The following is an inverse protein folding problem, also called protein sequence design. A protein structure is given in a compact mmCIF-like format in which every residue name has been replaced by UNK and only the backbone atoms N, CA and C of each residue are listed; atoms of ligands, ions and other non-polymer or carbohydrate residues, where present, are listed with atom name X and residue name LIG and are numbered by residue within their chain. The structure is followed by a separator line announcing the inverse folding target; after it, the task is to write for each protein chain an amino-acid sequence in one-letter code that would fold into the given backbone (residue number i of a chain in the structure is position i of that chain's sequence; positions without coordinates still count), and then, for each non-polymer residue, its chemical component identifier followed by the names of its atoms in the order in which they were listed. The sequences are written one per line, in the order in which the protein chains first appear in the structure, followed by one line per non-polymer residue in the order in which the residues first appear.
data_IF_162771628628
#
_entry.id   IF_162771628628
#
_cell.length_a   1.000
_cell.length_b   1.000
_cell.length_c   1.000
_cell.angle_alpha   90.00
_cell.angle_beta   90.00
_cell.angle_gamma   90.00
#
_symmetry.space_group_name_H-M   'P 1'
#
loop_
_entity.id
_entity.type
_entity.pdbx_description
1 polymer ?
#
# COMPACT_ATOMS: atom_id res chain seq x y z
N UNK A 1 -14.74 -78.02 25.37
CA UNK A 1 -15.91 -78.09 26.82
C UNK A 1 -15.53 -77.05 27.61
N UNK A 2 -17.29 -76.80 27.91
CA UNK A 2 -17.58 -76.03 29.15
C UNK A 2 -16.78 -74.66 29.52
N UNK A 3 -17.85 -73.11 29.66
CA UNK A 3 -19.23 -73.40 29.68
C UNK A 3 -19.25 -71.41 30.08
N UNK A 4 -20.29 -70.68 29.62
CA UNK A 4 -20.81 -69.74 30.43
C UNK A 4 -20.53 -69.13 31.47
N UNK A 5 -20.42 -67.41 31.29
CA UNK A 5 -21.76 -66.29 31.73
C UNK A 5 -20.95 -65.16 31.63
N UNK A 6 -20.96 -63.86 32.28
CA UNK A 6 -22.84 -63.35 31.95
C UNK A 6 -21.87 -61.61 31.41
N UNK A 7 -22.93 -61.28 31.01
CA UNK A 7 -22.68 -59.53 30.54
C UNK A 7 -23.11 -58.86 31.49
N UNK A 8 -23.07 -57.75 32.04
CA UNK A 8 -22.99 -56.90 32.67
C UNK A 8 -23.01 -55.38 31.94
N UNK A 9 -24.60 -55.20 31.29
CA UNK A 9 -24.61 -53.29 31.03
C UNK A 9 -25.55 -52.90 31.93
N UNK A 10 -23.95 -51.69 31.87
CA UNK A 10 -24.45 -51.09 33.21
C UNK A 10 -25.10 -49.36 31.98
N UNK A 11 -26.13 -49.20 32.30
CA UNK A 11 -26.39 -47.93 31.95
C UNK A 11 -26.37 -46.97 32.44
N UNK A 12 -25.79 -45.94 31.85
CA UNK A 12 -25.62 -44.61 32.88
C UNK A 12 -26.62 -43.76 32.35
N UNK A 13 -27.30 -42.43 33.63
CA UNK A 13 -28.42 -41.88 33.07
C UNK A 13 -27.70 -40.79 32.46
N UNK A 14 -28.79 -40.10 31.51
CA UNK A 14 -29.17 -38.71 30.87
C UNK A 14 -28.93 -38.28 31.61
N UNK A 15 -27.98 -37.30 31.63
CA UNK A 15 -28.18 -35.92 32.23
C UNK A 15 -28.19 -34.71 31.05
N UNK A 16 -28.86 -34.27 31.36
CA UNK A 16 -29.29 -32.95 30.10
C UNK A 16 -28.75 -32.01 30.84
N UNK A 17 -27.57 -30.80 30.68
CA UNK A 17 -27.52 -29.82 31.27
C UNK A 17 -27.15 -28.93 30.02
N UNK A 18 -28.07 -28.30 29.75
CA UNK A 18 -27.99 -26.71 28.68
C UNK A 18 -27.01 -26.24 29.35
N UNK A 19 -26.00 -25.79 28.98
CA UNK A 19 -25.49 -24.50 28.94
C UNK A 19 -25.26 -23.82 27.23
N UNK A 20 -25.30 -23.03 27.24
CA UNK A 20 -25.27 -21.88 25.82
C UNK A 20 -23.62 -22.23 25.84
N UNK A 21 -22.55 -22.32 24.30
CA UNK A 21 -21.54 -21.98 24.15
C UNK A 21 -21.54 -22.00 22.77
N UNK A 22 -22.00 -20.85 22.30
CA UNK A 22 -21.49 -20.20 20.82
C UNK A 22 -20.31 -19.78 21.19
N UNK A 23 -19.37 -20.55 20.62
CA UNK A 23 -18.17 -20.21 20.35
C UNK A 23 -18.09 -19.81 18.61
N UNK A 24 -18.99 -18.42 18.28
CA UNK A 24 -19.03 -17.75 17.58
C UNK A 24 -17.90 -16.66 17.52
N UNK A 25 -16.77 -17.53 17.09
CA UNK A 25 -15.52 -16.66 16.75
C UNK A 25 -16.55 -15.55 15.76
N UNK A 26 -16.97 -14.35 16.07
CA UNK A 26 -17.47 -13.49 15.47
C UNK A 26 -15.94 -12.68 15.38
N UNK A 27 -15.41 -12.96 14.04
CA UNK A 27 -14.59 -12.53 13.22
C UNK A 27 -15.34 -10.69 13.16
N UNK A 28 -14.47 -9.37 13.56
CA UNK A 28 -15.49 -8.17 13.23
C UNK A 28 -14.73 -8.10 11.95
N UNK A 29 -15.95 -7.95 11.28
CA UNK A 29 -15.44 -8.08 9.76
C UNK A 29 -15.88 -6.45 10.02
N UNK A 30 -13.82 -6.39 9.69
CA UNK A 30 -13.65 -4.21 9.79
C UNK A 30 -14.10 -4.05 8.77
N UNK A 31 -14.93 -3.04 8.92
CA UNK A 31 -16.03 -2.57 8.03
C UNK A 31 -15.12 -1.06 7.46
N UNK A 32 -14.24 -1.18 6.39
CA UNK A 32 -13.80 -0.16 6.06
C UNK A 32 -14.58 0.51 5.23
N UNK A 33 -14.45 1.78 5.27
CA UNK A 33 -15.39 3.11 5.08
C UNK A 33 -14.23 3.97 3.73
N UNK A 34 -15.16 3.75 2.57
CA UNK A 34 -14.26 4.93 1.53
C UNK A 34 -14.38 6.12 2.28
N UNK A 35 -13.19 6.92 2.18
CA UNK A 35 -12.45 8.02 2.20
C UNK A 35 -13.28 8.86 0.70
N UNK A 36 -13.98 9.86 1.07
CA UNK A 36 -14.70 10.92 0.27
C UNK A 36 -13.66 11.37 -0.60
N UNK A 37 -13.51 11.24 -2.03
CA UNK A 37 -12.65 11.57 -2.84
C UNK A 37 -13.49 13.47 -3.31
N UNK A 38 -12.47 14.13 -2.52
CA UNK A 38 -13.04 16.03 -2.58
C UNK A 38 -12.69 16.82 -3.69
N UNK A 39 -11.54 16.35 -4.29
CA UNK A 39 -10.66 16.72 -5.41
C UNK A 39 -10.84 16.09 -6.74
N UNK A 40 -10.97 16.94 -7.88
CA UNK A 40 -11.26 16.35 -9.32
C UNK A 40 -10.50 15.41 -9.66
N UNK A 41 -9.34 14.63 -9.43
CA UNK A 41 -8.20 14.61 -9.51
C UNK A 41 -7.58 15.19 -10.91
N UNK A 42 -6.46 15.22 -11.88
CA UNK A 42 -6.09 15.36 -13.06
C UNK A 42 -6.49 15.09 -13.98
N UNK A 43 -6.35 13.02 -14.21
CA UNK A 43 -6.79 12.43 -14.91
C UNK A 43 -5.95 12.69 -16.16
N UNK A 44 -4.70 12.61 -16.28
CA UNK A 44 -4.32 12.97 -17.72
C UNK A 44 -2.45 13.22 -17.81
N UNK A 45 -2.90 12.75 -19.07
CA UNK A 45 -0.91 12.24 -19.35
C UNK A 45 -0.02 13.63 -19.59
N UNK A 46 -0.79 14.32 -19.39
CA UNK A 46 -0.10 15.96 -19.17
C UNK A 46 -0.08 17.24 -18.24
N UNK A 47 1.12 16.97 -17.69
CA UNK A 47 0.80 18.27 -16.46
C UNK A 47 1.45 20.02 -16.77
N UNK A 48 0.57 20.50 -16.37
CA UNK A 48 1.45 22.22 -17.50
C UNK A 48 1.74 22.81 -16.24
N UNK A 49 2.68 23.15 -16.62
CA UNK A 49 3.25 24.53 -14.90
C UNK A 49 4.52 25.16 -15.91
N UNK A 50 4.57 26.67 -15.00
CA UNK A 50 5.73 27.52 -15.37
C UNK A 50 6.60 27.35 -14.29
N UNK A 51 8.18 27.17 -14.96
CA UNK A 51 9.03 26.55 -14.32
C UNK A 51 10.27 27.76 -14.86
N UNK A 52 10.66 28.83 -14.04
CA UNK A 52 11.54 29.49 -14.64
C UNK A 52 10.72 30.73 -15.92
N UNK A 53 9.38 31.28 -15.51
CA UNK A 53 9.01 31.98 -16.67
C UNK A 53 8.31 30.95 -18.08
N UNK A 54 9.00 29.68 -17.49
CA UNK A 54 8.72 29.26 -19.22
C UNK A 54 7.22 28.23 -19.00
N UNK A 55 6.84 28.03 -19.83
CA UNK A 55 5.19 26.80 -19.56
C UNK A 55 6.31 24.75 -20.06
N UNK A 56 5.92 24.54 -18.72
CA UNK A 56 6.61 23.06 -19.05
C UNK A 56 5.10 22.27 -19.34
N UNK A 57 5.60 21.46 -20.23
CA UNK A 57 4.74 20.51 -20.21
C UNK A 57 5.19 18.93 -19.99
N UNK A 58 5.00 18.28 -18.87
CA UNK A 58 5.24 17.33 -18.16
C UNK A 58 4.20 16.14 -18.50
N UNK A 59 4.69 14.89 -19.82
CA UNK A 59 4.17 14.18 -19.86
C UNK A 59 4.18 13.23 -19.33
N UNK A 60 3.89 11.62 -19.21
CA UNK A 60 3.94 10.25 -18.51
C UNK A 60 5.24 9.42 -18.16
N UNK A 61 6.35 10.09 -18.89
CA UNK A 61 7.74 9.60 -18.55
C UNK A 61 8.35 11.06 -17.63
N UNK A 62 7.70 11.75 -17.64
CA UNK A 62 8.75 12.74 -16.66
C UNK A 62 9.32 13.53 -17.64
N UNK A 63 10.99 13.87 -16.80
CA UNK A 63 11.99 14.44 -17.77
C UNK A 63 13.47 13.54 -17.35
N UNK A 64 12.69 12.21 -16.87
CA UNK A 64 13.78 11.24 -16.81
C UNK A 64 14.48 11.18 -18.27
N UNK A 65 16.21 10.61 -18.39
CA UNK A 65 17.06 10.66 -19.43
C UNK A 65 16.94 9.29 -20.02
N UNK A 66 17.46 8.31 -18.80
CA UNK A 66 17.51 6.98 -19.30
C UNK A 66 16.49 5.89 -19.01
N UNK A 67 16.22 5.30 -20.03
CA UNK A 67 14.83 4.35 -20.02
C UNK A 67 14.71 3.79 -19.10
N UNK A 68 14.88 3.30 -18.16
CA UNK A 68 14.94 2.29 -17.28
C UNK A 68 14.09 3.50 -16.25
N UNK A 69 14.78 4.75 -16.00
CA UNK A 69 13.71 5.77 -15.28
C UNK A 69 12.70 6.48 -16.17
N UNK A 70 12.88 6.44 -17.22
CA UNK A 70 11.18 6.76 -17.85
C UNK A 70 10.10 5.72 -17.43
N UNK A 71 10.51 4.23 -17.61
CA UNK A 71 9.70 3.23 -17.12
C UNK A 71 9.23 3.58 -16.09
N UNK A 72 9.69 3.50 -15.02
CA UNK A 72 9.76 4.52 -13.46
C UNK A 72 8.54 4.99 -13.84
N UNK A 73 9.02 6.45 -14.58
CA UNK A 73 8.28 7.99 -14.27
C UNK A 73 6.89 7.42 -15.11
N UNK A 74 6.88 6.32 -16.14
CA UNK A 74 5.05 5.84 -16.73
C UNK A 74 4.74 5.54 -15.67
N UNK A 75 5.06 4.30 -14.83
CA UNK A 75 4.39 3.93 -13.87
C UNK A 75 3.89 4.62 -12.63
N UNK A 76 4.54 5.59 -12.02
CA UNK A 76 4.56 6.65 -11.30
C UNK A 76 3.23 7.65 -11.29
N UNK A 77 3.48 7.65 -12.75
CA UNK A 77 2.15 8.96 -13.13
C UNK A 77 1.00 7.87 -14.03
N UNK A 78 0.88 7.16 -13.70
CA UNK A 78 -0.77 6.07 -14.12
C UNK A 78 -1.41 7.32 -13.43
N UNK A 79 -3.05 7.12 -14.26
CA UNK A 79 -4.11 7.98 -13.61
C UNK A 79 -5.50 7.03 -13.78
N UNK A 80 -5.24 5.85 -14.32
CA UNK A 80 -6.54 4.99 -13.93
C UNK A 80 -6.18 3.91 -12.82
N UNK A 81 -7.53 3.45 -12.24
CA UNK A 81 -7.78 2.53 -11.37
C UNK A 81 -7.32 1.26 -11.77
N UNK A 82 -6.42 0.15 -11.49
CA UNK A 82 -6.08 -1.05 -11.31
C UNK A 82 -7.37 -2.26 -12.09
N UNK A 83 -7.05 -2.63 -13.57
CA UNK A 83 -8.48 -3.52 -13.78
C UNK A 83 -8.10 -4.77 -12.78
N UNK A 84 -6.67 -5.29 -12.81
CA UNK A 84 -6.46 -6.39 -12.00
C UNK A 84 -5.46 -6.18 -10.90
N UNK A 85 -5.31 -7.22 -10.01
CA UNK A 85 -4.77 -7.46 -8.63
C UNK A 85 -3.89 -9.03 -8.58
N UNK A 86 -2.50 -8.16 -8.10
CA UNK A 86 -1.78 -9.26 -7.49
C UNK A 86 -2.23 -9.52 -6.35
N UNK A 87 -2.77 -11.06 -6.42
CA UNK A 87 -3.10 -11.35 -4.48
C UNK A 87 -2.14 -11.85 -3.83
N UNK A 88 -1.07 -12.24 -4.40
CA UNK A 88 0.64 -12.43 -3.59
C UNK A 88 1.08 -11.03 -3.34
N UNK A 89 0.71 -9.31 -3.46
CA UNK A 89 1.37 -8.39 -3.05
C UNK A 89 0.50 -7.88 -1.93
N UNK A 90 0.78 -8.31 -0.77
CA UNK A 90 0.20 -8.47 0.59
C UNK A 90 1.10 -7.16 1.36
N UNK A 91 1.05 -6.68 2.28
CA UNK A 91 1.67 -6.02 3.25
C UNK A 91 2.99 -6.54 3.67
N UNK A 92 2.89 -7.70 4.01
CA UNK A 92 4.32 -8.29 4.82
C UNK A 92 4.95 -8.92 3.33
N UNK A 93 4.43 -9.48 2.06
CA UNK A 93 5.14 -9.95 1.18
C UNK A 93 5.64 -8.65 0.59
N UNK A 94 5.63 -7.68 0.61
CA UNK A 94 5.92 -6.30 -0.38
C UNK A 94 6.79 -5.63 1.14
N UNK A 95 7.09 -5.86 2.22
CA UNK A 95 7.83 -5.48 3.61
C UNK A 95 9.26 -6.63 3.17
N UNK A 96 9.02 -7.68 2.85
CA UNK A 96 10.33 -8.37 2.67
C UNK A 96 10.92 -8.37 1.05
N UNK A 97 10.98 -7.72 -0.33
CA UNK A 97 11.02 -7.83 -1.36
C UNK A 97 11.78 -7.17 -1.98
N UNK A 98 13.51 -7.50 -2.22
CA UNK A 98 14.27 -7.20 -3.08
C UNK A 98 13.76 -6.51 -4.13
N UNK A 99 14.50 -4.94 -4.19
CA UNK A 99 14.45 -4.29 -5.79
C UNK A 99 14.76 -5.47 -6.88
N UNK A 100 13.87 -5.15 -8.52
CA UNK A 100 14.94 -5.79 -9.35
C UNK A 100 14.28 -7.23 -9.91
N UNK A 101 13.40 -7.50 -8.09
CA UNK A 101 13.01 -9.19 -8.53
C UNK A 101 11.55 -9.20 -9.02
N UNK A 102 11.19 -10.60 -9.62
CA UNK A 102 9.88 -10.37 -10.25
C UNK A 102 9.06 -10.94 -9.06
N UNK A 103 9.02 -10.16 -7.83
CA UNK A 103 8.42 -10.67 -6.52
C UNK A 103 6.79 -10.42 -7.00
N UNK A 104 6.82 -8.88 -7.62
CA UNK A 104 5.48 -8.63 -7.83
C UNK A 104 5.42 -7.89 -9.24
N UNK A 105 3.60 -8.43 -10.05
CA UNK A 105 3.53 -8.01 -11.16
C UNK A 105 3.42 -6.81 -11.31
N UNK A 106 3.94 -5.43 -11.67
CA UNK A 106 3.98 -4.32 -11.95
C UNK A 106 2.55 -3.74 -13.50
N UNK A 107 2.25 -4.61 -13.81
CA UNK A 107 1.15 -4.51 -14.77
C UNK A 107 -0.33 -4.33 -13.63
N UNK A 108 -0.23 -4.98 -12.43
CA UNK A 108 -1.59 -5.23 -11.42
C UNK A 108 -1.40 -4.17 -10.44
N UNK A 109 -2.69 -3.77 -9.82
CA UNK A 109 -2.36 -3.37 -8.78
C UNK A 109 -2.34 -4.16 -7.51
N UNK A 110 -2.49 -3.85 -6.15
CA UNK A 110 -2.46 -4.30 -4.61
C UNK A 110 -3.57 -3.77 -4.17
N UNK A 111 -3.92 -4.63 -2.84
CA UNK A 111 -5.01 -4.23 -1.41
C UNK A 111 -4.09 -4.13 -0.68
N UNK A 112 -3.96 -3.46 0.09
CA UNK A 112 -2.80 -3.15 1.67
C UNK A 112 -3.92 -2.75 3.08
N UNK A 113 -3.78 -3.62 3.58
CA UNK A 113 -4.21 -2.77 4.72
C UNK A 113 -2.97 -2.88 5.87
N UNK A 114 -2.84 -1.79 6.62
CA UNK A 114 -1.79 -1.01 7.40
C UNK A 114 -1.83 0.16 8.67
N UNK A 115 -1.28 0.51 9.41
CA UNK A 115 -1.54 1.92 10.01
C UNK A 115 -1.02 3.03 9.30
N UNK A 116 -1.35 4.04 8.50
CA UNK A 116 -1.22 5.42 8.29
C UNK A 116 -0.06 5.64 9.01
N UNK A 117 1.42 5.71 8.68
CA UNK A 117 2.23 6.10 9.87
C UNK A 117 2.51 7.75 9.54
N UNK A 118 2.89 8.26 8.24
CA UNK A 118 3.27 9.84 8.32
C UNK A 118 2.85 10.00 6.53
N UNK A 119 2.75 11.37 6.52
CA UNK A 119 2.83 12.03 5.40
C UNK A 119 4.09 12.98 5.32
N UNK A 120 4.26 12.89 4.00
CA UNK A 120 5.78 14.07 3.60
C UNK A 120 5.64 14.48 2.24
N UNK A 121 5.59 15.78 1.57
CA UNK A 121 5.85 15.99 0.11
C UNK A 121 6.88 16.28 -0.37
N UNK A 122 6.52 15.36 -1.13
CA UNK A 122 7.74 14.90 -2.10
C UNK A 122 7.96 15.82 -2.89
N UNK A 123 9.36 16.59 -3.08
CA UNK A 123 9.56 17.57 -4.09
C UNK A 123 10.52 17.20 -5.84
N UNK A 124 10.31 17.90 -6.53
CA UNK A 124 11.17 18.27 -7.52
C UNK A 124 11.41 16.74 -8.01
N UNK A 125 10.84 16.09 -8.76
CA UNK A 125 11.05 14.71 -9.01
C UNK A 125 11.19 14.48 -10.85
N UNK A 126 11.78 13.33 -11.22
CA UNK A 126 11.54 12.91 -12.63
C UNK A 126 9.97 13.06 -12.68
N UNK A 127 9.37 12.01 -12.42
CA UNK A 127 7.87 12.23 -12.50
C UNK A 127 7.28 13.54 -13.02
N UNK A 128 7.45 14.10 -12.39
CA UNK A 128 6.80 15.54 -12.30
C UNK A 128 8.16 16.98 -13.15
N UNK A 129 8.64 16.40 -13.54
CA UNK A 129 9.45 17.18 -14.39
C UNK A 129 10.51 18.41 -13.46
N UNK A 130 10.60 18.42 -12.54
CA UNK A 130 10.63 19.32 -11.28
C UNK A 130 9.95 19.77 -11.00
N UNK A 131 8.59 20.09 -10.83
CA UNK A 131 7.66 20.76 -10.98
C UNK A 131 8.41 21.95 -9.06
N UNK A 132 8.25 23.24 -9.33
CA UNK A 132 8.00 23.88 -8.31
C UNK A 132 7.08 23.86 -7.16
N UNK A 133 5.55 23.58 -7.77
CA UNK A 133 4.42 23.79 -7.01
C UNK A 133 3.92 22.51 -6.73
N UNK A 134 3.63 23.22 -5.23
CA UNK A 134 3.13 22.07 -4.60
C UNK A 134 2.06 20.80 -4.85
N UNK A 135 1.14 21.63 -6.26
CA UNK A 135 0.48 20.92 -6.53
C UNK A 135 0.36 19.93 -7.29
N UNK A 136 1.79 19.88 -7.92
CA UNK A 136 2.37 18.97 -8.61
C UNK A 136 3.55 18.01 -8.18
N UNK A 137 3.74 17.91 -6.57
CA UNK A 137 4.08 17.34 -6.23
C UNK A 137 3.48 15.89 -5.66
N UNK A 138 4.50 14.52 -5.47
CA UNK A 138 3.70 13.53 -4.81
C UNK A 138 3.61 14.10 -3.24
N UNK A 139 2.67 12.89 -2.93
CA UNK A 139 2.32 12.78 -1.05
C UNK A 139 2.97 11.47 -1.12
N UNK A 140 4.16 11.47 -0.38
CA UNK A 140 4.92 10.75 0.24
C UNK A 140 4.68 9.97 1.42
N UNK A 141 3.69 8.46 1.69
CA UNK A 141 2.96 8.24 2.38
C UNK A 141 3.55 7.03 2.92
N UNK A 142 3.39 6.70 4.28
CA UNK A 142 3.90 5.20 5.14
C UNK A 142 2.66 4.54 5.39
N UNK A 143 2.79 2.94 5.36
CA UNK A 143 2.31 2.42 5.74
C UNK A 143 3.09 0.74 6.52
N UNK A 144 2.31 0.81 7.42
CA UNK A 144 3.09 -0.48 8.32
C UNK A 144 2.09 -1.70 8.75
N UNK A 145 2.66 -2.15 9.89
CA UNK A 145 1.62 -2.93 10.93
C UNK A 145 1.50 -2.06 11.82
N UNK A 146 2.35 -1.76 12.49
CA UNK A 146 2.28 -0.37 13.58
C UNK A 146 1.87 0.63 13.55
N UNK A 147 1.28 1.44 14.40
CA UNK A 147 1.30 2.91 13.98
C UNK A 147 2.15 3.77 14.52
N UNK A 148 3.76 3.25 15.09
CA UNK A 148 5.05 3.91 15.64
C UNK A 148 5.82 2.49 14.86
N UNK A 149 6.07 2.43 13.78
CA UNK A 149 7.01 1.30 13.33
C UNK A 149 8.45 1.80 13.96
N UNK A 150 9.65 0.82 13.31
CA UNK A 150 10.83 1.57 13.09
C UNK A 150 10.91 2.33 11.56
N UNK A 151 11.98 2.99 10.88
CA UNK A 151 11.69 3.86 9.90
C UNK A 151 12.31 2.61 8.41
N UNK A 152 12.73 1.76 8.96
CA UNK A 152 12.79 0.22 8.35
C UNK A 152 11.89 -0.87 7.85
N UNK A 153 10.53 -0.47 8.82
CA UNK A 153 9.22 -1.24 8.97
C UNK A 153 8.45 -0.77 8.33
N UNK A 154 8.70 -0.08 7.00
CA UNK A 154 7.10 0.34 6.76
C UNK A 154 7.58 0.89 4.81
N UNK A 155 6.21 0.81 4.28
CA UNK A 155 6.51 0.84 2.83
C UNK A 155 5.86 1.99 2.27
N UNK A 156 5.97 2.91 1.14
CA UNK A 156 5.89 3.60 0.66
C UNK A 156 4.30 3.20 -0.01
N UNK A 157 3.43 4.50 0.24
CA UNK A 157 2.62 4.54 -0.70
C UNK A 157 2.51 6.12 -1.64
N UNK A 158 2.21 6.87 -2.66
CA UNK A 158 1.49 7.43 -2.94
C UNK A 158 0.38 8.20 -3.35
N UNK A 159 0.21 9.60 -3.30
CA UNK A 159 -0.98 10.24 -3.73
C UNK A 159 -0.48 10.81 -4.33
N UNK A 160 -0.02 10.71 -6.23
CA UNK A 160 0.01 11.34 -6.92
C UNK A 160 -0.40 12.71 -7.94
N UNK A 161 0.18 13.59 -8.02
CA UNK A 161 -0.53 14.97 -8.45
C UNK A 161 -1.86 14.53 -9.52
N UNK A 162 -1.66 13.15 -10.70
CA UNK A 162 -2.62 13.07 -11.75
C UNK A 162 -4.03 12.25 -10.64
N UNK A 163 -3.87 10.87 -9.43
CA UNK A 163 -4.80 10.66 -8.22
C UNK A 163 -4.74 11.82 -7.21
N UNK A 164 -5.13 13.04 -7.65
CA UNK A 164 -5.27 13.74 -6.19
C UNK A 164 -6.32 14.19 -5.88
N UNK A 165 -7.23 13.23 -5.53
CA UNK A 165 -8.50 12.91 -4.75
C UNK A 165 -8.57 13.76 -3.22
N UNK A 166 -7.45 13.46 -2.91
CA UNK A 166 -7.85 14.11 -1.23
C UNK A 166 -6.69 15.27 -1.11
N UNK A 167 -6.84 16.31 -0.28
CA UNK A 167 -5.76 17.12 -0.01
C UNK A 167 -4.96 16.63 1.18
N UNK A 168 -3.70 17.58 1.44
CA UNK A 168 -3.04 17.27 2.05
C UNK A 168 -3.60 17.22 4.23
N UNK A 169 -4.74 18.02 3.94
CA UNK A 169 -5.31 18.43 5.44
C UNK A 169 -6.11 17.28 5.62
N UNK A 170 -6.99 16.31 4.69
CA UNK A 170 -7.54 15.04 4.43
C UNK A 170 -6.53 13.92 4.90
N UNK A 171 -5.62 13.91 4.25
CA UNK A 171 -5.07 12.14 4.44
C UNK A 171 -4.11 12.52 5.89
N UNK A 172 -3.96 14.12 6.13
CA UNK A 172 -3.23 14.37 8.02
C UNK A 172 -4.17 13.78 8.71
N UNK A 173 -5.34 13.99 8.59
CA UNK A 173 -6.02 13.35 9.27
C UNK A 173 -6.35 12.12 9.71
N UNK A 174 -6.10 11.02 8.52
CA UNK A 174 -5.78 9.44 8.84
C UNK A 174 -4.32 9.07 9.02
N UNK A 175 -3.17 9.80 9.55
CA UNK A 175 -2.36 9.65 10.37
C UNK A 175 -2.46 8.59 11.61
N UNK A 176 -2.41 7.40 11.89
CA UNK A 176 -2.03 6.76 13.36
C UNK A 176 -3.56 6.00 12.92
N UNK A 177 -4.53 5.91 11.59
CA UNK A 177 -5.37 5.28 11.90
C UNK A 177 -5.37 4.38 11.01
N UNK A 178 -5.83 3.02 11.26
CA UNK A 178 -5.93 1.43 9.98
C UNK A 178 -6.44 2.07 8.79
N UNK A 179 -5.72 1.55 7.89
CA UNK A 179 -6.49 2.24 6.68
C UNK A 179 -6.10 1.02 5.83
N UNK A 180 -7.17 0.99 4.51
CA UNK A 180 -6.97 0.14 3.36
C UNK A 180 -6.41 0.96 1.72
N UNK A 181 -5.91 0.60 1.56
CA UNK A 181 -5.29 1.21 0.38
C UNK A 181 -5.62 0.91 -0.91
N UNK A 182 -5.78 0.63 -1.67
CA UNK A 182 -5.83 0.12 -2.95
C UNK A 182 -5.19 1.66 -4.59
N UNK A 183 -4.32 0.85 -5.17
CA UNK A 183 -3.39 0.97 -5.87
C UNK A 183 -2.64 0.45 -6.83
N UNK A 184 -1.56 0.92 -8.09
CA UNK A 184 -0.81 0.25 -8.70
C UNK A 184 0.35 0.05 -7.68
N UNK A 185 1.04 -0.93 -7.91
CA UNK A 185 2.62 -1.57 -7.78
C UNK A 185 3.60 -1.51 -8.65
N UNK A 186 4.03 -0.21 -8.25
CA UNK A 186 5.81 0.05 -8.19
C UNK A 186 6.98 -0.65 -7.63
N UNK A 187 7.70 -0.80 -8.63
CA UNK A 187 9.15 -1.04 -7.87
C UNK A 187 9.97 0.22 -7.95
N UNK A 188 10.31 1.24 -6.73
CA UNK A 188 11.28 2.63 -6.98
C UNK A 188 12.91 1.97 -6.98
N UNK A 189 12.78 1.48 -8.03
CA UNK A 189 14.66 0.86 -7.61
C UNK A 189 15.13 2.10 -7.34
N UNK A 190 15.23 3.34 -7.40
CA UNK A 190 16.43 4.09 -7.32
C UNK A 190 16.46 3.99 -5.83
N UNK A 191 15.68 3.39 -4.68
CA UNK A 191 15.81 3.74 -3.89
C UNK A 191 16.30 2.29 -2.80
N UNK A 192 17.03 1.54 -3.91
CA UNK A 192 17.52 0.17 -3.14
C UNK A 192 18.88 0.71 -2.67
N UNK A 193 19.32 1.34 -2.17
CA UNK A 193 20.18 1.52 -1.43
C UNK A 193 19.83 2.34 0.15
N UNK A 194 18.26 2.23 0.03
CA UNK A 194 18.09 2.87 1.35
C UNK A 194 16.38 1.81 2.08
N UNK A 195 16.80 0.28 1.72
CA UNK A 195 15.82 -0.52 1.48
C UNK A 195 16.45 -1.48 2.34
N UNK A 196 15.64 -1.97 3.58
CA UNK A 196 16.25 -2.92 4.76
C UNK A 196 16.42 -4.17 3.37
N UNK A 197 15.23 -4.85 2.78
CA UNK A 197 15.23 -5.87 2.17
C UNK A 197 16.39 -6.04 1.38
N UNK A 198 16.99 -4.86 0.64
CA UNK A 198 17.94 -4.83 -0.05
C UNK A 198 19.54 -4.96 0.43
N UNK A 199 19.62 -4.08 1.70
CA UNK A 199 20.74 -4.01 2.16
C UNK A 199 20.12 -4.39 4.03
N UNK A 200 20.36 -5.00 4.19
CA UNK A 200 19.74 -5.39 6.21
C UNK A 200 20.73 -5.08 6.99
N UNK A 201 20.12 -4.13 8.07
CA UNK A 201 21.08 -3.56 9.04
C UNK A 201 21.27 -2.77 8.83
N UNK A 202 21.86 -2.27 7.61
CA UNK A 202 22.32 -0.96 7.07
C UNK A 202 22.21 0.79 7.30
N UNK A 203 23.02 1.50 7.85
CA UNK A 203 22.30 2.64 8.84
C UNK A 203 21.73 3.45 7.77
N UNK A 204 21.01 3.86 8.15
CA UNK A 204 20.46 4.93 7.10
C UNK A 204 18.69 4.35 6.35
N UNK A 205 18.73 3.16 6.60
CA UNK A 205 17.76 2.51 6.07
C UNK A 205 16.22 3.36 6.47
N UNK A 206 15.29 3.72 5.62
CA UNK A 206 14.02 4.40 6.22
C UNK A 206 13.08 4.10 5.47
N UNK A 207 12.84 2.79 4.32
CA UNK A 207 11.95 1.65 3.99
C UNK A 207 12.67 0.13 4.33
N UNK A 208 11.02 -0.41 4.34
CA UNK A 208 11.46 -1.88 4.40
C UNK A 208 11.64 -2.39 3.03
N UNK A 209 10.60 -1.84 1.69
CA UNK A 209 11.66 -2.22 0.47
C UNK A 209 11.20 -1.19 -0.52
N UNK A 210 11.74 -1.27 -1.47
CA UNK A 210 11.28 -0.30 -2.89
C UNK A 210 10.09 -0.69 -3.48
N UNK A 211 9.33 -1.35 -3.30
CA UNK A 211 7.88 -1.57 -3.41
C UNK A 211 7.07 -1.27 -2.74
N UNK A 212 6.00 -0.17 -3.69
CA UNK A 212 5.00 0.48 -3.14
C UNK A 212 3.83 1.03 -4.28
N UNK A 213 2.81 1.13 -3.51
CA UNK A 213 1.25 1.56 -4.10
C UNK A 213 1.89 2.83 -4.48
N UNK A 214 2.00 3.31 -5.89
CA UNK A 214 2.15 4.27 -6.57
C UNK A 214 1.32 4.08 -8.16
N UNK A 215 0.23 4.54 -8.39
CA UNK A 215 -0.13 6.04 -7.58
C UNK A 215 -1.04 5.27 -6.91
N UNK A 216 -1.58 5.55 -5.52
CA UNK A 216 -3.17 4.69 -4.77
C UNK A 216 -4.46 5.83 -5.44
N UNK A 217 -5.34 4.83 -5.65
CA UNK A 217 -6.69 5.28 -6.27
C UNK A 217 -7.56 5.13 -5.10
N UNK A 218 -7.38 4.46 -4.70
CA UNK A 218 -8.67 4.33 -3.19
C UNK A 218 -8.14 4.31 -1.53
N UNK A 219 -8.79 5.05 -0.63
CA UNK A 219 -8.06 5.04 0.89
C UNK A 219 -9.52 4.45 1.54
N UNK A 220 -9.29 3.70 2.41
CA UNK A 220 -10.42 3.29 2.97
C UNK A 220 -9.90 3.46 4.76
N UNK A 221 -11.32 3.57 5.52
CA UNK A 221 -10.48 3.90 7.15
C UNK A 221 -11.91 3.07 7.60
#
# INVERSE_FOLDING_TARGET
MNRYHLAFVLALPVLTATTAGSLAGMGRQDSFVQVTKTLPGRDTDTLVFKKNGKTVRCGMSGNATKEEDKALDRLKNRHSEPTEFDSGATLEMMMGAQTGTNAFDQTKGAVLTGYFVKLTPEKEESCNCGSPKSVDWDFHCFLAFTPSPNQNERIVFEVTPRMRFWSKAQLQKLVGKRIRITGWIADDFKHSGESEADSPGKPGNWRASCWEIHPVTNIEV
#
